data_IF_782670880601
#
_entry.id   IF_782670880601
#
_cell.length_a   1.000
_cell.length_b   1.000
_cell.length_c   1.000
_cell.angle_alpha   90.00
_cell.angle_beta   90.00
_cell.angle_gamma   90.00
#
_symmetry.space_group_name_H-M   'P 1'
#
loop_
_entity.id
_entity.type
_entity.pdbx_description
1 polymer ?
#
# COMPACT_ATOMS: atom_id res chain seq x y z
N UNK A 1 -5.32 25.70 6.63
CA UNK A 1 -5.61 24.00 6.16
C UNK A 1 -4.19 23.38 5.90
N UNK A 2 -4.27 23.19 7.00
CA UNK A 2 -2.50 22.45 7.08
C UNK A 2 -2.91 20.98 7.29
N UNK A 3 -2.57 20.24 6.32
CA UNK A 3 -2.84 18.23 6.39
C UNK A 3 -1.43 18.15 6.05
N UNK A 4 -0.56 18.47 6.70
CA UNK A 4 1.28 17.95 5.78
C UNK A 4 1.72 17.82 7.30
N UNK A 5 1.03 16.31 7.60
CA UNK A 5 1.70 15.21 8.11
C UNK A 5 1.64 14.26 7.42
N UNK A 6 2.13 13.91 6.21
CA UNK A 6 2.66 12.90 5.30
C UNK A 6 3.77 12.48 6.21
N UNK A 7 3.75 11.40 6.97
CA UNK A 7 4.56 10.37 7.30
C UNK A 7 5.58 10.10 6.72
N UNK A 8 5.16 10.12 5.39
CA UNK A 8 6.00 9.27 4.28
C UNK A 8 7.39 10.11 4.54
N UNK A 9 8.85 9.45 3.76
CA UNK A 9 9.76 9.88 4.05
C UNK A 9 10.83 8.97 2.66
N UNK A 10 10.06 7.90 1.97
CA UNK A 10 10.49 7.54 0.55
C UNK A 10 8.98 6.70 0.00
N UNK A 11 9.55 6.76 -1.43
CA UNK A 11 8.97 5.84 -2.07
C UNK A 11 9.29 4.89 -3.03
N UNK A 12 8.98 3.85 -3.52
CA UNK A 12 9.30 3.07 -3.73
C UNK A 12 8.61 1.44 -3.46
N UNK A 13 9.69 0.70 -4.06
CA UNK A 13 8.80 -1.11 -4.56
C UNK A 13 9.44 -2.03 -3.38
N UNK A 14 8.86 -2.57 -3.07
CA UNK A 14 9.26 -3.92 -2.52
C UNK A 14 8.40 -5.27 -2.81
N UNK A 15 9.45 -6.19 -3.00
CA UNK A 15 8.81 -7.56 -3.35
C UNK A 15 9.09 -8.55 -2.19
N UNK A 16 8.15 -9.24 -1.70
CA UNK A 16 8.22 -10.28 -0.66
C UNK A 16 8.26 -11.53 -0.93
N UNK A 17 8.81 -12.46 -0.03
CA UNK A 17 9.30 -13.78 -0.20
C UNK A 17 7.92 -14.76 -0.77
N UNK A 18 7.05 -14.57 -0.56
CA UNK A 18 5.56 -15.26 -1.14
C UNK A 18 4.92 -14.77 -2.29
N UNK A 19 5.74 -13.74 -3.00
CA UNK A 19 5.56 -13.22 -4.23
C UNK A 19 4.46 -12.05 -3.96
N UNK A 20 3.93 -11.48 -2.94
CA UNK A 20 3.23 -10.33 -2.61
C UNK A 20 4.10 -8.79 -3.20
N UNK A 21 3.88 -8.19 -3.73
CA UNK A 21 4.33 -6.53 -4.68
C UNK A 21 3.82 -5.98 -3.86
N UNK A 22 4.21 -4.18 -3.01
CA UNK A 22 3.91 -3.15 -2.59
C UNK A 22 5.29 -2.43 -3.30
N UNK A 23 3.98 -1.19 -3.99
CA UNK A 23 5.02 -0.39 -4.89
C UNK A 23 3.88 1.33 -4.22
N UNK A 24 4.45 2.16 -3.21
CA UNK A 24 4.13 3.39 -2.57
C UNK A 24 4.83 3.80 -2.24
N UNK A 25 4.81 4.60 -0.62
CA UNK A 25 5.17 5.48 0.05
C UNK A 25 5.70 4.78 1.46
N UNK A 26 6.47 5.07 2.32
CA UNK A 26 6.99 4.26 3.18
C UNK A 26 7.33 5.55 4.40
N UNK A 27 6.98 4.84 5.78
CA UNK A 27 7.37 5.86 6.91
C UNK A 27 8.91 5.34 7.45
N UNK A 28 9.50 6.39 7.89
CA UNK A 28 10.37 6.55 8.92
C UNK A 28 10.78 4.95 10.06
N UNK A 29 10.24 4.32 9.98
CA UNK A 29 9.85 2.67 10.51
C UNK A 29 9.93 2.20 9.58
N UNK A 30 10.11 2.14 7.63
CA UNK A 30 10.25 0.74 7.19
C UNK A 30 8.99 0.30 6.53
N UNK A 31 7.88 1.19 6.87
CA UNK A 31 6.42 0.45 7.27
C UNK A 31 5.78 1.09 6.20
N UNK A 32 5.08 0.55 5.39
CA UNK A 32 3.88 1.19 4.52
C UNK A 32 3.34 2.46 5.03
N UNK A 33 2.95 3.32 4.44
CA UNK A 33 2.27 4.54 4.59
C UNK A 33 1.66 5.23 3.33
N UNK A 34 0.79 6.49 3.59
CA UNK A 34 0.41 7.23 2.75
C UNK A 34 -0.66 6.60 1.25
N UNK A 35 0.38 6.80 0.03
CA UNK A 35 -0.62 5.84 -0.89
C UNK A 35 -0.07 4.74 -1.40
N UNK A 36 -0.50 3.46 -1.92
CA UNK A 36 0.33 2.80 -2.91
C UNK A 36 -0.27 1.54 -3.06
N UNK A 37 -0.23 0.55 -4.02
CA UNK A 37 -0.36 -0.48 -4.67
C UNK A 37 0.15 -2.00 -4.32
N UNK A 38 -0.82 -2.73 -3.67
CA UNK A 38 -0.58 -4.51 -3.07
C UNK A 38 -1.21 -5.18 -4.08
N UNK A 39 -0.11 -5.61 -4.44
CA UNK A 39 -0.41 -6.98 -5.76
C UNK A 39 -0.35 -8.07 -4.43
N UNK A 40 -0.96 -8.74 -3.99
CA UNK A 40 -1.00 -10.36 -3.67
C UNK A 40 -0.66 -11.53 -3.94
N UNK A 41 -0.16 -12.74 -3.70
CA UNK A 41 0.62 -13.77 -4.65
C UNK A 41 -0.97 -14.70 -5.41
N UNK A 42 -2.08 -14.39 -4.74
CA UNK A 42 -2.91 -14.71 -5.14
C UNK A 42 -3.70 -13.94 -6.20
N UNK A 43 -3.34 -12.46 -6.30
CA UNK A 43 -3.68 -12.00 -8.07
C UNK A 43 -4.45 -11.37 -7.27
N UNK A 44 -4.98 -10.51 -6.24
CA UNK A 44 -5.71 -9.76 -5.09
C UNK A 44 -5.01 -8.53 -5.04
N UNK A 45 -5.77 -7.57 -5.71
CA UNK A 45 -4.98 -5.95 -5.34
C UNK A 45 -5.53 -5.35 -4.90
N UNK A 46 -4.80 -4.28 -3.68
CA UNK A 46 -5.02 -3.18 -3.15
C UNK A 46 -4.84 -1.94 -3.69
N UNK A 47 -4.99 -1.19 -3.94
CA UNK A 47 -5.21 0.58 -4.00
C UNK A 47 -5.62 1.50 -3.36
N UNK A 48 -4.94 2.29 -2.37
CA UNK A 48 -5.24 2.87 -1.16
C UNK A 48 -4.46 3.63 -0.43
N UNK A 49 -5.04 4.13 0.92
CA UNK A 49 -4.47 4.69 1.55
C UNK A 49 -3.41 3.42 2.59
N UNK A 50 -2.13 3.69 3.42
CA UNK A 50 -1.66 2.97 3.70
C UNK A 50 -0.85 3.66 5.21
N UNK A 51 -1.54 3.04 6.46
CA UNK A 51 -1.43 3.51 7.75
C UNK A 51 -0.67 2.80 8.38
N UNK A 52 0.90 3.00 9.30
CA UNK A 52 1.77 2.16 10.21
C UNK A 52 1.12 0.51 8.84
N UNK A 53 1.44 -0.06 8.25
CA UNK A 53 2.02 -0.96 7.84
C UNK A 53 0.49 -1.85 7.37
N UNK A 54 -0.67 -1.34 7.32
CA UNK A 54 -1.64 -1.78 7.32
C UNK A 54 -2.56 -1.36 6.23
N UNK A 55 -3.44 -1.56 5.76
CA UNK A 55 -4.68 -0.67 4.54
C UNK A 55 -5.37 0.64 5.45
N UNK A 56 -5.43 1.30 5.00
CA UNK A 56 -6.07 2.49 5.82
C UNK A 56 -7.07 3.57 4.80
N UNK A 57 -8.33 4.05 5.13
CA UNK A 57 -9.08 5.22 4.76
C UNK A 57 -9.36 4.42 3.21
N UNK A 58 -9.76 5.22 2.41
CA UNK A 58 -9.91 4.96 0.93
C UNK A 58 -9.30 4.42 0.07
N UNK A 59 -9.61 3.26 -0.20
CA UNK A 59 -9.15 2.21 -1.77
C UNK A 59 -10.40 0.99 -2.07
N UNK A 60 -9.52 1.01 -3.08
CA UNK A 60 -10.07 0.09 -3.75
C UNK A 60 -9.34 -1.79 -3.94
N UNK A 61 -10.00 -2.60 -3.44
CA UNK A 61 -9.76 -4.24 -3.83
C UNK A 61 -10.43 -4.92 -4.80
N UNK A 62 -9.65 -5.23 -5.39
CA UNK A 62 -9.61 -5.56 -7.07
C UNK A 62 -9.40 -7.35 -6.27
N UNK A 63 -10.53 -8.29 -6.67
CA UNK A 63 -10.04 -9.49 -6.64
C UNK A 63 -9.97 -10.42 -8.47
N UNK A 64 -9.13 -11.52 -8.28
CA UNK A 64 -8.64 -12.09 -9.74
C UNK A 64 -10.12 -12.55 -10.18
N UNK A 65 -10.52 -12.99 -9.57
CA UNK A 65 -12.11 -13.39 -9.97
C UNK A 65 -13.01 -12.34 -10.59
N UNK A 66 -12.47 -11.00 -10.61
CA UNK A 66 -13.11 -9.99 -11.20
C UNK A 66 -14.35 -9.36 -10.38
N UNK A 67 -14.73 -9.76 -8.90
CA UNK A 67 -15.46 -9.17 -7.46
C UNK A 67 -14.52 -8.06 -7.73
N UNK A 68 -15.75 -7.04 -7.41
CA UNK A 68 -15.21 -5.65 -6.63
C UNK A 68 -15.69 -5.17 -5.76
#
# INVERSE_FOLDING_TARGET
>A
MESVQSGVVKCGGYRYDDGTRYIGDWNQRGQKHGMGSMMFSDGTRYDGAFSNGVCSGLGVMCFPDGAK
#
